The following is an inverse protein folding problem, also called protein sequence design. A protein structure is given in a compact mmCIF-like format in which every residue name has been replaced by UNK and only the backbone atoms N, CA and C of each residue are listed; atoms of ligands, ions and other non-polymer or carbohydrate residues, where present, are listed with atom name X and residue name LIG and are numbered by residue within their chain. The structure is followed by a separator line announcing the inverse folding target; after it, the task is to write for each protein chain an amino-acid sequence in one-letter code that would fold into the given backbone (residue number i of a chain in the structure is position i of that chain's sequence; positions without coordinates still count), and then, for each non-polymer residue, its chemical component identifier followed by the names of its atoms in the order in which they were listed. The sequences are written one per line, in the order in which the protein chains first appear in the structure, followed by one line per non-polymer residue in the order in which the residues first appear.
data_IF_730510149343
#
_entry.id   IF_730510149343
#
_cell.length_a   1.000
_cell.length_b   1.000
_cell.length_c   1.000
_cell.angle_alpha   90.00
_cell.angle_beta   90.00
_cell.angle_gamma   90.00
#
_symmetry.space_group_name_H-M   'P 1'
#
loop_
_entity.id
_entity.type
_entity.pdbx_description
1 polymer ?
#
# COMPACT_ATOMS: atom_id res chain seq x y z
N UNK A 1 17.13 14.10 24.53
CA UNK A 1 15.49 13.39 24.62
C UNK A 1 15.14 14.47 24.08
N UNK A 2 14.56 14.56 22.46
CA UNK A 2 13.89 16.03 22.10
C UNK A 2 12.42 16.17 22.88
N UNK A 3 11.82 17.34 22.60
CA UNK A 3 10.78 17.63 23.50
C UNK A 3 9.46 16.90 23.03
N UNK A 4 8.74 17.12 23.50
CA UNK A 4 7.23 16.04 22.85
C UNK A 4 6.12 16.74 22.91
N UNK A 5 5.20 16.86 22.14
CA UNK A 5 4.12 17.66 21.47
C UNK A 5 3.29 16.98 21.97
N UNK A 6 1.92 17.83 21.39
CA UNK A 6 0.42 17.30 21.53
C UNK A 6 0.05 17.48 20.48
N UNK A 7 -0.14 16.31 19.31
CA UNK A 7 -0.72 16.75 17.88
C UNK A 7 -2.54 16.19 18.20
N UNK A 8 -3.32 17.32 17.58
CA UNK A 8 -4.84 16.76 17.67
C UNK A 8 -5.34 16.89 15.73
N UNK A 9 -5.92 15.83 15.78
CA UNK A 9 -6.74 15.44 14.81
C UNK A 9 -7.99 15.71 14.42
N UNK A 10 -8.75 16.96 13.61
CA UNK A 10 -9.54 17.41 13.34
C UNK A 10 -9.96 16.46 11.96
N UNK A 11 -11.26 16.54 12.15
CA UNK A 11 -12.51 16.67 13.09
C UNK A 11 -12.87 15.34 14.07
N UNK A 12 -11.93 14.52 13.68
CA UNK A 12 -11.94 13.16 14.65
C UNK A 12 -12.03 13.40 16.05
N UNK A 13 -11.27 14.96 16.62
CA UNK A 13 -10.82 15.00 18.31
C UNK A 13 -9.72 14.48 18.82
N UNK A 14 -9.01 13.31 18.03
CA UNK A 14 -8.14 12.66 18.60
C UNK A 14 -7.04 13.15 19.14
N UNK A 15 -5.88 12.64 20.02
CA UNK A 15 -5.15 13.73 20.43
C UNK A 15 -3.83 12.03 20.52
N UNK A 16 -2.78 12.72 19.96
CA UNK A 16 -1.60 11.68 20.20
C UNK A 16 -0.11 12.71 20.74
N UNK A 17 0.79 12.11 21.52
CA UNK A 17 2.07 12.59 21.87
C UNK A 17 3.08 12.15 20.71
N UNK A 18 3.65 12.78 19.86
CA UNK A 18 4.21 13.24 19.01
C UNK A 18 5.91 13.51 19.88
N UNK A 19 7.50 12.37 19.63
CA UNK A 19 8.54 12.81 20.08
C UNK A 19 8.61 13.48 18.99
N UNK A 20 10.07 14.90 19.10
CA UNK A 20 10.71 15.31 17.49
C UNK A 20 11.39 14.56 17.04
N UNK A 21 12.02 13.18 17.48
CA UNK A 21 12.54 12.59 16.23
C UNK A 21 11.81 11.36 15.79
N UNK A 22 10.40 11.06 15.61
CA UNK A 22 9.39 10.88 14.94
C UNK A 22 8.47 11.39 14.07
N UNK A 23 8.21 10.52 13.16
CA UNK A 23 7.25 11.26 12.02
C UNK A 23 5.59 11.37 13.01
N UNK A 24 4.84 12.33 12.73
CA UNK A 24 3.47 12.47 13.42
C UNK A 24 2.63 11.10 13.18
N UNK A 25 2.84 10.32 11.49
CA UNK A 25 1.94 9.37 11.15
C UNK A 25 3.03 7.86 12.50
N UNK A 26 4.08 8.01 12.50
CA UNK A 26 4.65 7.00 13.12
C UNK A 26 4.23 6.83 14.39
N UNK A 27 4.08 8.14 15.07
CA UNK A 27 3.86 8.23 16.87
C UNK A 27 1.98 7.51 17.14
N UNK A 28 1.58 8.52 15.42
CA UNK A 28 -0.16 7.69 15.71
C UNK A 28 -0.03 6.39 15.52
N UNK A 29 0.67 5.44 14.94
CA UNK A 29 0.43 4.38 14.50
C UNK A 29 1.10 3.52 15.87
N UNK A 30 2.19 3.94 16.33
CA UNK A 30 2.32 3.56 18.18
C UNK A 30 0.99 3.46 18.99
N UNK A 31 0.77 4.55 19.19
CA UNK A 31 -0.19 4.57 19.87
C UNK A 31 -1.63 4.51 19.34
N UNK A 32 -1.44 3.25 18.32
CA UNK A 32 -2.88 2.67 18.10
C UNK A 32 -3.96 3.71 17.02
N UNK A 33 -3.20 5.15 16.79
CA UNK A 33 -4.24 5.58 16.22
C UNK A 33 -4.21 5.59 14.37
N UNK A 34 -5.14 5.05 13.32
CA UNK A 34 -4.23 4.72 12.09
C UNK A 34 -4.77 5.53 11.19
N UNK A 35 -4.15 6.74 10.76
CA UNK A 35 -4.68 7.19 9.83
C UNK A 35 -4.12 7.15 8.29
N UNK A 36 -4.65 8.08 7.43
CA UNK A 36 -4.38 7.26 5.88
C UNK A 36 -3.46 7.38 5.56
N UNK A 37 -2.67 6.30 4.99
CA UNK A 37 -0.97 6.52 4.51
C UNK A 37 -1.39 5.22 3.24
N UNK A 38 -0.21 5.31 2.79
CA UNK A 38 0.02 3.94 1.40
C UNK A 38 1.86 3.75 1.92
N UNK A 39 2.76 4.85 1.08
CA UNK A 39 4.11 4.76 0.81
C UNK A 39 4.89 5.04 1.71
N UNK A 40 4.44 6.31 3.07
CA UNK A 40 5.29 6.59 4.22
C UNK A 40 6.91 7.33 3.71
N UNK A 41 7.08 7.17 2.36
CA UNK A 41 8.23 7.80 2.00
C UNK A 41 7.54 8.83 0.83
N UNK A 42 7.02 9.87 1.51
CA UNK A 42 7.06 11.18 0.77
C UNK A 42 6.29 11.00 -0.60
N UNK A 43 5.76 9.94 -1.13
CA UNK A 43 5.87 9.73 -2.41
C UNK A 43 4.53 10.07 -3.26
N UNK A 44 3.44 9.20 -2.06
CA UNK A 44 1.82 8.93 -2.27
C UNK A 44 0.63 10.09 -2.29
N UNK A 45 1.29 11.28 -1.65
CA UNK A 45 -0.31 11.88 -1.33
C UNK A 45 -1.21 11.78 0.06
N UNK A 46 -1.39 10.06 -0.08
CA UNK A 46 -2.32 9.67 0.52
C UNK A 46 -2.42 10.16 2.00
N UNK A 47 -1.13 10.36 2.98
CA UNK A 47 -1.30 11.26 4.34
C UNK A 47 -1.29 12.79 4.23
N UNK A 48 -1.60 13.48 3.09
CA UNK A 48 -1.56 15.00 2.83
C UNK A 48 -3.15 15.45 4.08
N UNK A 49 -2.39 16.38 5.05
CA UNK A 49 -3.60 17.16 6.14
C UNK A 49 -2.97 18.44 5.78
N UNK A 50 -3.97 18.85 6.25
CA UNK A 50 -3.58 20.94 6.24
C UNK A 50 -3.33 21.61 7.79
N UNK A 51 -2.67 21.86 7.91
CA UNK A 51 -1.86 22.27 9.64
C UNK A 51 -3.08 23.66 9.74
N UNK A 52 -3.96 23.18 10.92
CA UNK A 52 -5.16 24.58 11.17
C UNK A 52 -3.98 25.31 12.42
N UNK A 53 -2.95 24.95 13.33
CA UNK A 53 -3.11 25.61 14.56
C UNK A 53 -1.04 24.90 14.31
N UNK A 54 -0.05 25.73 14.83
CA UNK A 54 0.96 25.74 14.79
C UNK A 54 2.15 25.93 13.70
N UNK A 55 2.89 26.05 13.83
CA UNK A 55 3.99 26.58 12.54
C UNK A 55 5.60 25.67 12.39
N UNK A 56 6.11 25.48 13.54
CA UNK A 56 7.14 24.92 13.58
C UNK A 56 7.07 23.52 13.67
N UNK A 57 6.84 22.82 12.27
CA UNK A 57 6.67 21.37 11.71
C UNK A 57 7.99 21.56 10.60
N UNK A 58 8.64 20.62 10.92
CA UNK A 58 9.74 19.92 9.99
C UNK A 58 9.29 19.08 8.56
N UNK A 59 10.21 18.81 7.44
CA UNK A 59 9.31 17.76 6.60
C UNK A 59 11.08 17.10 6.24
N UNK A 60 11.25 15.81 6.18
CA UNK A 60 11.68 14.74 5.89
C UNK A 60 11.76 14.85 4.20
N UNK A 61 12.52 14.27 3.21
CA UNK A 61 12.55 14.66 2.40
C UNK A 61 11.47 14.00 1.57
N UNK A 62 10.61 14.70 0.44
CA UNK A 62 9.84 14.60 -0.28
C UNK A 62 9.55 14.41 -1.39
N UNK A 63 8.44 13.92 -2.32
CA UNK A 63 8.36 14.36 -3.90
C UNK A 63 7.23 15.66 -3.59
N UNK A 64 7.41 16.83 -4.81
CA UNK A 64 6.82 17.97 -5.12
C UNK A 64 5.96 17.69 -5.92
N UNK A 65 5.60 16.34 -6.65
CA UNK A 65 4.51 15.20 -6.76
C UNK A 65 3.79 15.44 -5.65
N UNK A 66 3.79 14.65 -4.47
CA UNK A 66 3.10 14.37 -3.61
C UNK A 66 2.82 15.82 -2.54
N UNK A 67 3.64 16.83 -2.55
CA UNK A 67 2.97 17.95 -1.79
C UNK A 67 3.67 18.97 -2.55
N UNK A 68 3.02 19.77 -3.54
CA UNK A 68 3.91 20.88 -4.71
C UNK A 68 3.92 21.62 -3.38
N UNK A 69 5.07 22.74 -3.73
CA UNK A 69 5.52 23.85 -3.02
C UNK A 69 4.54 25.15 -2.57
N UNK A 70 2.73 25.45 -3.87
CA UNK A 70 2.51 26.24 -3.35
C UNK A 70 1.35 25.57 -2.31
N UNK A 71 1.21 24.40 -2.31
CA UNK A 71 0.22 23.52 -1.45
C UNK A 71 1.01 23.69 0.29
N UNK A 72 2.73 23.80 0.17
CA UNK A 72 2.93 23.35 1.30
C UNK A 72 2.67 25.08 1.94
N UNK A 73 3.15 25.84 0.96
CA UNK A 73 3.12 27.35 1.31
C UNK A 73 1.81 27.98 1.93
N UNK A 74 0.51 27.03 1.35
CA UNK A 74 -1.17 27.53 2.14
C UNK A 74 -1.17 26.68 3.60
N UNK A 75 -0.36 25.57 4.15
CA UNK A 75 -0.25 25.17 5.10
C UNK A 75 -0.80 23.36 4.97
N UNK A 76 -0.09 22.86 3.67
CA UNK A 76 -0.38 21.76 3.82
C UNK A 76 0.79 21.01 4.35
N UNK A 77 0.33 19.80 4.82
CA UNK A 77 1.64 18.98 5.12
C UNK A 77 1.54 17.55 4.98
N UNK A 78 2.41 16.50 4.74
CA UNK A 78 2.26 15.22 5.09
C UNK A 78 2.53 14.28 6.35
N UNK A 79 2.01 13.72 6.51
CA UNK A 79 2.11 13.17 8.40
C UNK A 79 3.07 12.08 8.22
N UNK A 80 3.58 11.36 6.94
CA UNK A 80 4.60 10.47 7.10
C UNK A 80 6.18 11.26 7.14
N UNK A 81 6.09 12.16 6.73
CA UNK A 81 7.56 13.18 6.74
C UNK A 81 7.26 14.34 7.75
N UNK A 82 6.00 14.34 8.23
CA UNK A 82 6.43 15.54 9.33
C UNK A 82 6.33 15.74 11.02
N UNK A 83 7.71 16.24 11.24
CA UNK A 83 8.40 16.27 12.53
C UNK A 83 7.78 17.30 12.83
N UNK A 84 7.13 17.25 14.22
CA UNK A 84 6.48 18.56 15.48
C UNK A 84 7.40 18.82 16.22
N UNK A 85 7.62 20.31 15.91
CA UNK A 85 8.64 20.95 17.50
C UNK A 85 7.32 21.70 18.18
N UNK A 86 6.60 22.23 18.10
CA UNK A 86 5.21 22.62 19.04
C UNK A 86 4.08 21.67 19.00
N UNK A 87 3.41 21.64 20.06
CA UNK A 87 1.89 21.25 19.80
C UNK A 87 1.41 21.93 18.31
N UNK A 88 0.42 20.89 17.57
CA UNK A 88 -0.06 21.13 16.24
C UNK A 88 -1.80 20.77 16.38
N UNK A 89 -2.39 21.74 15.90
CA UNK A 89 -3.75 20.84 15.12
C UNK A 89 -3.79 20.71 13.75
N UNK A 90 -4.12 19.73 13.27
CA UNK A 90 -4.28 19.18 12.24
C UNK A 90 -5.30 18.87 11.56
N UNK A 91 -5.62 19.46 10.30
CA UNK A 91 -6.99 18.73 9.82
C UNK A 91 -6.81 17.36 8.81
N UNK A 92 -7.71 16.75 9.23
CA UNK A 92 -7.08 15.40 8.42
C UNK A 92 -8.41 15.41 7.09
N UNK A 93 -7.17 15.31 5.98
CA UNK A 93 -8.32 15.56 4.33
C UNK A 93 -8.72 14.38 3.88
N UNK A 94 -8.20 13.62 4.16
CA UNK A 94 -8.49 12.04 3.65
C UNK A 94 -8.87 11.13 5.37
N UNK A 95 -9.60 10.78 5.84
CA UNK A 95 -9.42 10.16 7.24
C UNK A 95 -11.00 9.05 7.09
N UNK A 96 -11.04 7.78 7.56
CA UNK A 96 -12.00 6.94 8.10
C UNK A 96 -12.09 6.65 9.44
N UNK A 97 -12.74 7.24 10.04
CA UNK A 97 -13.36 7.21 11.36
C UNK A 97 -13.24 5.93 12.33
N UNK A 98 -13.73 4.84 11.25
CA UNK A 98 -14.08 3.50 11.66
C UNK A 98 -12.63 2.84 11.89
N UNK A 99 -11.58 3.48 10.94
CA UNK A 99 -10.33 2.71 10.91
C UNK A 99 -9.59 3.23 11.94
N UNK A 100 -9.30 4.66 11.96
CA UNK A 100 -8.78 5.28 12.94
C UNK A 100 -9.29 4.61 14.45
N UNK A 101 -10.24 4.28 14.85
CA UNK A 101 -10.69 3.59 16.16
C UNK A 101 -10.64 2.14 16.00
N UNK A 102 -10.37 1.54 14.87
CA UNK A 102 -10.17 -0.24 14.44
C UNK A 102 -8.84 -0.28 15.04
N UNK A 103 -7.88 0.61 14.87
CA UNK A 103 -6.75 0.38 14.60
C UNK A 103 -5.91 -0.89 15.03
N UNK A 104 -5.29 -1.47 14.90
CA UNK A 104 -4.44 -2.60 15.26
C UNK A 104 -3.30 -2.40 15.65
N UNK A 105 -2.83 -2.56 16.92
CA UNK A 105 -1.05 -1.87 17.37
C UNK A 105 -0.30 -2.21 16.38
N UNK A 106 0.81 -1.65 16.59
CA UNK A 106 1.84 -2.21 15.71
C UNK A 106 2.94 -3.12 16.66
N UNK A 107 3.23 -4.31 16.04
CA UNK A 107 3.93 -5.27 16.12
C UNK A 107 5.13 -5.91 16.04
N UNK A 108 6.48 -5.36 16.43
CA UNK A 108 7.79 -6.14 16.52
C UNK A 108 7.60 -7.63 15.91
N UNK A 109 8.16 -8.05 15.05
CA UNK A 109 7.84 -9.98 14.69
C UNK A 109 9.38 -10.06 14.66
N UNK A 110 9.64 -11.30 14.53
CA UNK A 110 10.55 -12.00 13.83
C UNK A 110 10.52 -13.16 12.98
N UNK A 111 10.43 -13.52 11.54
CA UNK A 111 9.46 -14.45 10.85
C UNK A 111 10.84 -15.42 10.27
N UNK A 112 10.82 -16.24 9.78
CA UNK A 112 11.45 -17.50 9.48
C UNK A 112 10.59 -17.29 8.16
N UNK A 113 11.78 -17.57 6.99
CA UNK A 113 11.30 -17.40 5.60
C UNK A 113 11.17 -19.03 5.07
N UNK A 114 10.13 -19.62 5.25
CA UNK A 114 9.65 -21.11 4.65
C UNK A 114 9.42 -21.13 2.99
N UNK A 115 9.70 -20.33 2.04
CA UNK A 115 9.41 -20.28 1.18
C UNK A 115 9.64 -19.36 0.05
N UNK A 116 10.71 -19.37 -0.88
CA UNK A 116 10.36 -18.25 -2.17
C UNK A 116 10.62 -19.00 -3.45
N UNK A 117 9.63 -18.30 -3.94
CA UNK A 117 9.15 -19.29 -5.76
C UNK A 117 8.94 -18.32 -6.49
N UNK A 118 9.99 -17.77 -7.68
CA UNK A 118 9.65 -17.17 -8.72
C UNK A 118 8.19 -17.43 -9.31
N UNK A 119 7.31 -16.33 -9.18
CA UNK A 119 5.90 -16.63 -10.16
C UNK A 119 5.99 -15.97 -10.85
N UNK A 120 6.54 -14.84 -11.39
CA UNK A 120 6.94 -14.48 -12.79
C UNK A 120 8.48 -14.11 -12.90
N UNK A 121 9.09 -13.28 -14.17
CA UNK A 121 10.52 -13.38 -14.11
C UNK A 121 11.20 -11.94 -13.06
N UNK A 122 10.53 -11.48 -12.74
CA UNK A 122 10.44 -10.33 -11.53
C UNK A 122 9.88 -10.02 -10.75
N UNK A 123 8.82 -11.44 -10.21
CA UNK A 123 8.17 -11.44 -9.03
C UNK A 123 8.82 -12.57 -8.23
N UNK A 124 7.92 -12.50 -6.70
CA UNK A 124 8.87 -13.53 -5.94
C UNK A 124 7.48 -13.74 -5.32
N UNK A 125 7.09 -14.84 -5.01
CA UNK A 125 6.25 -15.12 -3.90
C UNK A 125 7.13 -15.37 -2.55
N UNK A 126 7.56 -14.85 -1.60
CA UNK A 126 7.91 -14.77 -0.10
C UNK A 126 6.67 -15.36 0.78
N UNK A 127 7.15 -16.97 1.46
CA UNK A 127 6.74 -16.83 2.59
C UNK A 127 7.05 -17.16 3.86
N UNK A 128 6.13 -16.21 4.91
CA UNK A 128 7.35 -16.11 5.92
C UNK A 128 6.51 -17.17 7.03
N UNK A 129 7.11 -17.82 7.96
CA UNK A 129 6.16 -17.75 9.31
C UNK A 129 6.60 -17.42 10.67
N UNK A 130 6.21 -16.73 11.20
CA UNK A 130 6.04 -15.94 12.96
C UNK A 130 6.88 -16.75 13.77
N UNK A 131 7.84 -16.21 14.14
CA UNK A 131 9.14 -17.24 15.01
C UNK A 131 8.41 -16.98 16.47
N UNK A 132 8.22 -18.00 17.24
CA UNK A 132 6.92 -17.38 18.45
C UNK A 132 5.85 -18.10 18.16
N UNK A 133 5.18 -17.93 19.40
CA UNK A 133 4.05 -18.57 19.58
C UNK A 133 2.93 -17.38 19.36
N UNK A 134 1.67 -17.38 18.59
CA UNK A 134 1.15 -15.98 18.72
C UNK A 134 0.52 -15.70 17.32
N UNK A 135 -0.13 -14.62 16.70
CA UNK A 135 -0.57 -13.88 15.47
C UNK A 135 -0.30 -12.89 15.71
N UNK A 136 0.01 -12.04 14.06
CA UNK A 136 0.41 -11.20 13.82
C UNK A 136 -1.28 -10.69 12.90
N UNK A 137 -1.90 -9.88 13.79
CA UNK A 137 -3.60 -9.64 13.87
C UNK A 137 -2.84 -8.77 12.43
N UNK A 138 -3.84 -8.48 11.28
CA UNK A 138 -3.50 -7.55 10.60
C UNK A 138 -5.29 -7.33 10.04
N UNK A 139 -5.36 -6.76 8.51
CA UNK A 139 -6.93 -6.63 8.45
C UNK A 139 -6.56 -6.67 6.97
N UNK A 140 -7.15 -8.38 5.66
CA UNK A 140 -6.90 -7.97 4.29
C UNK A 140 -6.17 -6.49 3.79
N UNK A 141 -5.73 -6.64 2.71
CA UNK A 141 -5.33 -5.93 2.13
C UNK A 141 -3.82 -4.87 2.99
N UNK A 142 -3.75 -5.03 4.31
CA UNK A 142 -2.69 -4.11 4.97
C UNK A 142 -0.98 -4.66 4.65
N UNK A 143 -0.05 -3.74 5.13
CA UNK A 143 1.24 -4.70 4.74
C UNK A 143 1.86 -4.65 6.27
N UNK A 144 3.37 -4.92 6.28
CA UNK A 144 3.94 -4.92 6.83
C UNK A 144 5.32 -4.18 6.61
N UNK A 145 6.13 -4.01 7.22
CA UNK A 145 7.60 -3.72 6.94
C UNK A 145 8.62 -4.74 7.31
N UNK A 146 9.03 -4.97 6.18
CA UNK A 146 10.59 -5.91 6.57
C UNK A 146 11.94 -5.03 6.37
N UNK A 147 12.56 -5.06 7.29
CA UNK A 147 14.07 -4.62 7.36
C UNK A 147 14.69 -5.27 6.72
N UNK A 148 15.70 -4.35 6.08
CA UNK A 148 16.70 -5.05 5.33
C UNK A 148 17.85 -5.25 5.65
N UNK A 149 18.20 -6.61 5.82
CA UNK A 149 19.72 -6.98 6.50
C UNK A 149 20.49 -6.43 6.41
N UNK A 150 21.23 -5.49 7.25
CA UNK A 150 22.88 -4.77 7.35
C UNK A 150 22.63 -3.70 7.30
N UNK A 151 21.38 -3.46 6.96
CA UNK A 151 20.78 -1.53 6.56
C UNK A 151 19.97 -1.10 7.78
N UNK A 152 20.17 0.63 8.13
CA UNK A 152 19.17 0.85 8.82
C UNK A 152 18.22 1.09 7.84
N UNK A 153 17.14 0.44 7.52
CA UNK A 153 16.38 0.86 6.21
C UNK A 153 15.31 -0.67 6.17
N UNK A 154 14.14 -0.04 5.64
CA UNK A 154 12.92 -1.25 6.16
C UNK A 154 11.90 -0.96 4.45
N UNK A 155 11.32 -1.97 4.04
CA UNK A 155 10.73 -1.80 2.68
C UNK A 155 9.56 -2.37 3.13
N UNK A 156 8.33 -2.08 2.72
CA UNK A 156 6.98 -2.07 2.78
C UNK A 156 6.75 -3.69 1.68
N UNK A 157 5.74 -4.01 2.61
CA UNK A 157 4.98 -5.23 1.57
C UNK A 157 3.87 -5.54 1.96
N UNK A 158 3.05 -5.88 1.08
CA UNK A 158 1.51 -5.63 1.66
C UNK A 158 1.60 -7.34 1.62
N UNK A 159 0.76 -7.74 2.80
CA UNK A 159 0.48 -9.39 2.52
C UNK A 159 -0.90 -9.85 1.71
N UNK A 160 -0.35 -10.77 1.25
CA UNK A 160 -1.57 -11.24 0.22
C UNK A 160 -2.42 -12.57 0.44
N UNK A 161 -1.83 -12.98 1.87
CA UNK A 161 -2.89 -13.75 2.61
C UNK A 161 -4.13 -13.14 3.52
N UNK A 162 -5.05 -13.93 4.29
CA UNK A 162 -5.56 -13.16 4.80
C UNK A 162 -5.59 -12.89 6.21
N UNK A 163 -5.12 -14.27 6.89
CA UNK A 163 -4.97 -13.82 8.44
C UNK A 163 -3.78 -14.93 8.36
N UNK A 164 -2.76 -14.84 9.81
CA UNK A 164 -1.86 -16.04 10.49
C UNK A 164 -2.43 -16.22 11.30
N UNK A 165 -3.59 -16.56 12.00
CA UNK A 165 -4.09 -16.91 13.10
C UNK A 165 -3.60 -18.88 13.02
N UNK A 166 -3.92 -19.25 12.01
CA UNK A 166 -3.64 -20.85 11.62
C UNK A 166 -2.58 -21.19 11.55
N UNK A 167 -1.51 -20.73 10.61
CA UNK A 167 -0.70 -21.58 9.51
C UNK A 167 0.62 -20.35 10.54
N UNK A 168 0.23 -19.04 10.98
CA UNK A 168 1.33 -18.58 11.88
C UNK A 168 2.00 -17.48 10.44
N UNK A 169 1.64 -17.97 8.96
CA UNK A 169 2.17 -17.70 8.11
C UNK A 169 1.66 -16.10 7.24
N UNK A 170 3.06 -15.23 6.76
CA UNK A 170 2.67 -14.29 6.16
C UNK A 170 2.43 -14.53 4.62
N UNK A 171 2.06 -14.26 3.78
CA UNK A 171 2.98 -14.65 2.26
C UNK A 171 3.01 -12.50 1.52
N UNK A 172 3.39 -13.09 0.67
CA UNK A 172 3.87 -11.61 -0.11
C UNK A 172 4.36 -11.86 -1.64
N UNK A 173 3.47 -11.02 -2.47
CA UNK A 173 4.48 -10.83 -3.71
C UNK A 173 5.05 -9.72 -4.14
N UNK A 174 6.26 -9.75 -4.31
CA UNK A 174 7.44 -8.95 -3.89
C UNK A 174 7.85 -8.48 -5.52
N UNK A 175 7.67 -7.83 -5.74
CA UNK A 175 8.57 -7.04 -7.10
C UNK A 175 10.31 -7.01 -7.24
N UNK A 176 11.22 -7.31 -7.53
CA UNK A 176 12.44 -7.63 -7.51
C UNK A 176 12.96 -6.23 -8.70
N UNK A 177 13.19 -5.03 -8.34
CA UNK A 177 13.84 -4.35 -8.87
C UNK A 177 15.72 -4.10 -9.12
N UNK A 178 16.00 -4.33 -9.82
CA UNK A 178 17.85 -3.99 -10.17
C UNK A 178 18.35 -3.09 -9.35
N UNK A 179 19.85 -3.07 -8.66
CA UNK A 179 20.02 -2.21 -7.76
C UNK A 179 19.02 -1.55 -6.32
N UNK A 180 17.84 -2.67 -6.29
CA UNK A 180 17.59 -2.45 -5.28
C UNK A 180 17.88 -3.33 -3.97
N UNK A 181 18.33 -2.39 -2.50
CA UNK A 181 19.02 -3.15 -2.01
C UNK A 181 17.92 -4.54 -0.96
N UNK A 182 16.80 -4.26 -0.81
CA UNK A 182 16.02 -5.08 -0.51
C UNK A 182 16.07 -6.38 -1.84
N UNK A 183 15.58 -6.02 -2.81
CA UNK A 183 15.45 -6.95 -4.22
C UNK A 183 16.35 -7.35 -4.40
N UNK A 184 17.60 -6.93 -4.10
CA UNK A 184 19.26 -8.32 -4.67
C UNK A 184 19.12 -8.81 -3.37
N UNK A 185 19.14 -8.54 -2.43
CA UNK A 185 18.69 -9.68 -0.89
C UNK A 185 17.79 -10.36 -1.61
N UNK A 186 16.61 -10.16 -1.74
CA UNK A 186 15.68 -10.92 -1.67
C UNK A 186 16.04 -12.32 -3.09
N UNK A 187 16.67 -12.09 -4.37
CA UNK A 187 17.00 -12.61 -5.27
C UNK A 187 17.82 -12.84 -5.32
N UNK A 188 18.84 -12.79 -4.52
CA UNK A 188 20.45 -13.51 -4.59
C UNK A 188 20.77 -13.96 -3.70
N UNK A 189 20.44 -13.58 -2.08
CA UNK A 189 21.02 -14.16 -1.35
C UNK A 189 20.02 -14.42 -0.17
N UNK A 190 18.70 -14.47 -0.01
CA UNK A 190 17.71 -14.67 0.86
C UNK A 190 17.53 -16.41 0.75
N UNK A 191 17.58 -17.04 1.62
CA UNK A 191 17.44 -18.49 1.49
C UNK A 191 16.27 -18.96 2.33
N UNK A 192 15.75 -20.47 2.12
CA UNK A 192 14.77 -21.17 3.28
C UNK A 192 15.68 -21.18 4.90
N UNK A 193 15.09 -20.79 5.75
CA UNK A 193 15.52 -20.57 6.68
C UNK A 193 16.22 -19.66 7.57
N UNK A 194 16.21 -18.47 6.78
CA UNK A 194 16.46 -17.22 6.88
C UNK A 194 15.36 -16.66 7.88
N UNK A 195 16.24 -15.73 8.80
CA UNK A 195 15.27 -15.04 9.63
C UNK A 195 15.38 -13.35 9.07
N UNK A 196 13.94 -12.66 9.22
CA UNK A 196 13.80 -11.67 8.65
C UNK A 196 12.84 -10.65 10.04
N UNK A 197 13.11 -9.74 10.26
CA UNK A 197 12.66 -9.03 11.24
C UNK A 197 11.59 -7.83 10.45
N UNK A 198 10.39 -8.11 11.07
CA UNK A 198 8.83 -7.08 10.62
C UNK A 198 8.50 -6.29 11.73
N UNK A 199 7.96 -5.63 11.00
CA UNK A 199 6.73 -4.32 11.93
C UNK A 199 5.69 -4.09 11.18
N UNK A 200 4.31 -4.01 12.07
CA UNK A 200 3.12 -3.93 11.19
C UNK A 200 2.08 -4.16 12.51
N UNK A 201 0.85 -4.50 12.05
CA UNK A 201 0.36 -4.12 10.48
C UNK A 201 0.08 -2.27 10.44
N UNK A 202 0.30 -2.08 8.82
CA UNK A 202 0.20 -0.53 8.69
C UNK A 202 -0.87 -0.76 7.38
N UNK A 203 -1.04 0.59 7.21
CA UNK A 203 -1.76 0.58 5.63
C UNK A 203 -3.42 0.32 6.23
N UNK A 204 -4.49 1.00 5.12
CA UNK A 204 -5.61 1.37 5.28
C UNK A 204 -6.22 0.54 3.96
N UNK A 205 -5.58 -0.08 3.05
CA UNK A 205 -6.18 -0.70 1.81
C UNK A 205 -6.89 -1.50 1.83
N UNK A 206 -7.98 -1.39 2.98
CA UNK A 206 -9.11 -2.17 3.19
C UNK A 206 -10.27 -2.66 3.02
N UNK A 207 -11.00 -3.64 2.90
CA UNK A 207 -12.68 -3.44 2.56
C UNK A 207 -13.49 -2.75 2.95
N UNK A 208 -14.32 -1.61 2.44
CA UNK A 208 -15.21 -0.87 3.48
C UNK A 208 -16.20 -1.50 3.84
N UNK A 209 -16.84 -1.64 4.88
CA UNK A 209 -18.45 -1.83 4.72
C UNK A 209 -19.40 -0.97 4.03
N UNK A 210 -19.58 -1.26 2.82
CA UNK A 210 -20.71 -0.93 2.10
C UNK A 210 -21.37 -2.04 1.44
N UNK A 211 -22.18 -2.78 1.62
CA UNK A 211 -22.93 -3.69 1.14
C UNK A 211 -23.51 -3.30 0.17
N UNK A 212 -24.11 -2.65 -0.54
CA UNK A 212 -24.69 -1.95 -1.50
C UNK A 212 -23.81 -1.34 -2.76
N UNK A 213 -22.40 -1.51 -2.44
CA UNK A 213 -21.51 -1.17 -3.64
C UNK A 213 -20.98 -2.35 -4.42
N UNK A 214 -21.12 -1.98 -5.35
CA UNK A 214 -20.12 -3.44 -6.49
C UNK A 214 -18.95 -2.57 -6.09
N UNK A 215 -17.74 -3.79 -5.98
CA UNK A 215 -16.39 -3.58 -6.26
C UNK A 215 -15.64 -3.37 -7.64
N UNK A 216 -14.87 -2.72 -8.02
CA UNK A 216 -14.34 -2.59 -9.04
C UNK A 216 -12.51 -2.56 -8.52
N UNK A 217 -11.50 -3.41 -8.76
CA UNK A 217 -10.56 -3.59 -8.54
C UNK A 217 -9.25 -3.35 -9.48
N UNK A 218 -8.68 -2.75 -10.10
CA UNK A 218 -7.62 -2.35 -10.57
C UNK A 218 -5.94 -2.50 -10.31
N UNK A 219 -5.21 -3.50 -10.44
CA UNK A 219 -3.94 -4.16 -10.24
C UNK A 219 -3.17 -4.11 -11.49
N UNK A 220 -1.90 -4.08 -10.92
CA UNK A 220 -0.91 -4.18 -11.62
C UNK A 220 0.60 -4.64 -11.27
N UNK A 221 1.23 -6.02 -11.63
CA UNK A 221 2.82 -6.73 -10.98
C UNK A 221 2.21 -6.83 -9.64
N UNK A 222 3.00 -6.53 -8.81
CA UNK A 222 3.15 -6.54 -7.16
C UNK A 222 1.63 -5.94 -6.71
N UNK A 223 1.06 -5.00 -7.34
CA UNK A 223 -0.18 -4.64 -6.49
C UNK A 223 -1.13 -5.30 -6.36
N UNK A 224 -1.20 -6.84 -7.22
CA UNK A 224 -2.11 -7.56 -6.62
C UNK A 224 -1.87 -8.35 -5.59
N UNK A 225 -0.84 -8.23 -4.93
CA UNK A 225 -0.96 -9.33 -3.19
C UNK A 225 -1.96 -8.23 -2.33
N UNK A 226 -2.13 -7.26 -2.62
CA UNK A 226 -3.45 -6.53 -1.19
C UNK A 226 -4.75 -7.02 -1.85
N UNK A 227 -4.94 -7.09 -3.00
CA UNK A 227 -6.12 -7.61 -3.62
C UNK A 227 -6.66 -8.50 -3.41
N UNK A 228 -5.56 -9.48 -3.55
CA UNK A 228 -5.95 -11.00 -3.36
C UNK A 228 -5.96 -11.71 -2.02
N UNK A 229 -5.23 -10.77 -1.38
CA UNK A 229 -5.79 -11.02 0.53
C UNK A 229 -7.17 -10.39 0.33
N UNK A 230 -7.75 -9.49 -0.26
CA UNK A 230 -9.06 -9.04 -0.14
C UNK A 230 -10.08 -9.95 -0.86
N UNK A 231 -9.77 -10.11 -1.74
CA UNK A 231 -10.51 -11.41 -2.77
C UNK A 231 -10.66 -12.77 -1.85
N UNK A 232 -8.93 -13.27 -1.66
CA UNK A 232 -9.40 -14.32 -0.52
C UNK A 232 -10.62 -14.33 1.01
N UNK A 233 -10.43 -13.42 1.31
CA UNK A 233 -11.10 -12.64 2.46
C UNK A 233 -12.55 -12.19 2.34
N UNK A 234 -12.74 -11.74 0.97
CA UNK A 234 -14.41 -12.24 0.48
C UNK A 234 -14.81 -13.75 0.31
N UNK A 235 -14.34 -14.25 0.00
CA UNK A 235 -14.32 -15.37 -0.72
C UNK A 235 -14.72 -16.58 0.44
N UNK A 236 -13.62 -16.68 1.95
CA UNK A 236 -13.56 -16.62 2.97
C UNK A 236 -15.02 -16.67 4.08
N UNK A 237 -14.98 -15.31 3.53
CA UNK A 237 -16.10 -14.45 4.35
C UNK A 237 -17.65 -14.60 3.78
N UNK A 238 -17.95 -15.23 2.53
CA UNK A 238 -18.95 -15.36 2.19
C UNK A 238 -19.64 -14.02 1.92
N UNK A 239 -18.40 -12.60 1.27
CA UNK A 239 -19.08 -11.43 1.08
C UNK A 239 -19.81 -11.41 -0.39
N UNK A 240 -20.67 -11.60 -1.01
CA UNK A 240 -21.48 -11.47 -2.38
C UNK A 240 -21.63 -10.38 -2.64
N UNK A 241 -20.70 -9.80 -2.81
CA UNK A 241 -20.64 -8.01 -3.52
C UNK A 241 -20.27 -8.49 -5.00
N UNK A 242 -20.80 -7.61 -5.43
CA UNK A 242 -20.85 -7.64 -7.54
C UNK A 242 -19.15 -7.59 -7.27
N UNK A 243 -18.01 -8.02 -8.11
CA UNK A 243 -16.76 -7.43 -7.98
C UNK A 243 -16.35 -7.58 -9.16
N UNK A 244 -15.54 -7.09 -9.90
CA UNK A 244 -14.57 -6.97 -11.07
C UNK A 244 -12.96 -6.80 -10.70
N UNK A 245 -12.00 -7.29 -11.34
CA UNK A 245 -10.64 -7.23 -11.02
C UNK A 245 -10.30 -7.27 -12.31
N UNK A 246 -9.72 -5.94 -12.84
CA UNK A 246 -8.88 -5.77 -13.87
C UNK A 246 -7.23 -5.75 -13.37
N UNK A 247 -6.92 -6.76 -14.09
CA UNK A 247 -5.18 -6.85 -14.12
C UNK A 247 -4.84 -6.81 -14.82
N UNK A 248 -3.65 -5.20 -15.11
CA UNK A 248 -2.68 -5.20 -16.28
C UNK A 248 -1.50 -5.90 -15.88
N UNK A 249 -1.10 -6.44 -17.45
CA UNK A 249 0.54 -6.84 -17.29
C UNK A 249 1.39 -6.55 -18.84
N UNK A 250 2.40 -6.35 -19.29
CA UNK A 250 3.05 -6.36 -20.18
C UNK A 250 2.84 -7.61 -21.17
N UNK A 251 2.99 -8.84 -20.84
CA UNK A 251 3.14 -9.93 -21.67
C UNK A 251 2.59 -11.00 -20.72
N UNK A 252 2.11 -11.94 -21.15
CA UNK A 252 1.47 -13.67 -20.65
C UNK A 252 2.38 -13.84 -19.37
N UNK A 253 3.49 -13.84 -19.48
CA UNK A 253 4.73 -14.32 -18.35
C UNK A 253 4.99 -13.27 -17.38
N UNK A 254 4.08 -11.73 -16.97
CA UNK A 254 4.21 -10.95 -16.26
C UNK A 254 2.77 -11.08 -15.05
N UNK A 255 1.84 -12.17 -16.01
CA UNK A 255 0.94 -12.42 -15.20
C UNK A 255 0.89 -13.62 -14.36
N UNK A 256 0.76 -13.67 -13.30
CA UNK A 256 1.01 -13.93 -11.95
C UNK A 256 -0.46 -14.61 -11.24
N UNK A 257 -0.39 -15.53 -10.64
CA UNK A 257 -1.66 -16.08 -9.42
C UNK A 257 -3.38 -16.15 -10.52
N UNK A 258 -3.07 -16.22 -11.74
CA UNK A 258 -4.18 -15.79 -13.05
C UNK A 258 -4.93 -17.60 -12.33
N UNK A 259 -4.32 -18.29 -12.16
CA UNK A 259 -5.35 -20.08 -12.00
C UNK A 259 -5.92 -20.03 -10.74
N UNK A 260 -5.65 -19.06 -9.84
CA UNK A 260 -6.36 -18.77 -8.43
C UNK A 260 -7.43 -18.06 -8.60
N UNK A 261 -6.97 -16.85 -9.26
CA UNK A 261 -7.61 -15.98 -9.54
C UNK A 261 -9.15 -16.58 -10.33
N UNK A 262 -9.11 -17.24 -11.16
CA UNK A 262 -10.09 -17.99 -11.72
C UNK A 262 -10.91 -19.38 -11.23
N UNK A 263 -10.63 -19.68 -10.04
CA UNK A 263 -10.85 -20.68 -9.07
C UNK A 263 -12.00 -19.70 -7.85
N UNK A 264 -11.73 -18.06 -7.70
CA UNK A 264 -12.17 -17.40 -7.19
C UNK A 264 -13.02 -16.86 -7.88
N UNK A 265 -13.47 -16.89 -8.86
CA UNK A 265 -14.49 -16.92 -10.01
C UNK A 265 -15.53 -17.72 -9.28
N UNK A 266 -15.52 -19.18 -9.62
CA UNK A 266 -15.95 -20.59 -9.02
C UNK A 266 -16.75 -20.08 -7.18
N UNK A 267 -15.87 -19.69 -6.34
CA UNK A 267 -15.80 -19.53 -5.15
C UNK A 267 -16.77 -17.66 -4.91
N UNK A 268 -16.20 -17.26 -5.83
CA UNK A 268 -17.13 -15.94 -5.93
C UNK A 268 -18.58 -15.43 -7.07
N UNK A 269 -19.42 -16.20 -7.18
CA UNK A 269 -20.44 -16.13 -8.27
C UNK A 269 -20.61 -14.84 -8.89
N UNK A 270 -20.41 -13.60 -8.36
CA UNK A 270 -20.38 -12.30 -8.90
C UNK A 270 -19.38 -11.84 -9.22
N UNK A 271 -18.08 -12.73 -8.88
CA UNK A 271 -16.64 -11.84 -8.91
C UNK A 271 -16.24 -11.74 -10.72
N UNK A 272 -15.60 -11.21 -11.41
CA UNK A 272 -15.37 -11.47 -12.66
C UNK A 272 -13.52 -11.03 -12.37
N UNK A 273 -12.40 -11.84 -13.24
CA UNK A 273 -11.59 -11.86 -13.55
C UNK A 273 -11.12 -11.05 -14.56
N UNK A 274 -10.38 -10.31 -15.15
CA UNK A 274 -10.01 -9.46 -16.36
C UNK A 274 -8.68 -9.15 -16.42
N UNK A 275 -7.91 -10.03 -17.33
CA UNK A 275 -6.04 -9.89 -17.25
C UNK A 275 -6.46 -8.71 -18.69
N UNK A 276 -5.82 -8.06 -18.50
CA UNK A 276 -4.96 -6.88 -19.88
C UNK A 276 -3.95 -7.37 -19.87
N UNK A 277 -2.75 -7.28 -21.42
CA UNK A 277 -1.95 -7.41 -22.00
C UNK A 277 -1.33 -5.99 -22.67
N UNK A 278 -0.72 -5.32 -22.37
CA UNK A 278 -0.38 -4.04 -23.17
C UNK A 278 0.59 -4.00 -24.38
N UNK A 279 1.21 -5.36 -24.00
CA UNK A 279 2.33 -5.52 -25.24
C UNK A 279 2.91 -6.95 -25.77
N UNK A 280 1.22 -7.60 -25.48
CA UNK A 280 1.28 -9.14 -26.44
C UNK A 280 0.22 -8.98 -26.80
N UNK A 281 0.22 -10.20 -28.01
CA UNK A 281 -1.20 -10.55 -28.96
C UNK A 281 -1.63 -12.10 -28.05
N UNK A 282 -3.02 -11.88 -27.84
CA UNK A 282 -3.50 -12.93 -27.06
C UNK A 282 -5.17 -12.64 -27.43
N UNK A 283 -5.61 -13.49 -27.01
CA UNK A 283 -7.26 -13.71 -27.47
C UNK A 283 -8.20 -12.95 -25.97
N UNK A 284 -7.41 -12.18 -25.11
CA UNK A 284 -7.92 -11.95 -24.01
C UNK A 284 -7.93 -10.19 -24.39
N UNK A 285 -8.51 -9.14 -23.28
CA UNK A 285 -8.32 -7.83 -23.21
C UNK A 285 -6.59 -7.26 -23.75
N UNK A 286 -6.73 -6.12 -24.50
CA UNK A 286 -5.53 -5.68 -25.02
C UNK A 286 -5.22 -4.19 -24.45
N UNK A 287 -4.23 -3.89 -24.21
CA UNK A 287 -4.08 -2.19 -24.09
C UNK A 287 -3.70 -2.18 -22.71
N UNK A 288 -3.23 -1.01 -22.08
CA UNK A 288 -3.61 -0.33 -20.74
C UNK A 288 -4.32 -0.80 -20.14
N UNK A 289 -4.42 -0.98 -19.02
CA UNK A 289 -5.96 -1.38 -17.62
C UNK A 289 -6.99 -0.56 -17.80
N UNK A 290 -6.64 0.57 -17.98
CA UNK A 290 -7.63 1.84 -17.73
C UNK A 290 -8.21 1.97 -18.78
N UNK A 291 -7.50 1.62 -20.15
CA UNK A 291 -8.67 1.57 -21.53
C UNK A 291 -9.12 0.57 -21.78
N UNK A 292 -8.40 -0.82 -20.90
CA UNK A 292 -9.73 -1.60 -20.64
C UNK A 292 -11.20 -1.22 -20.06
N UNK A 293 -10.39 -1.12 -18.60
CA UNK A 293 -11.53 -0.57 -17.68
C UNK A 293 -13.00 0.50 -18.38
N UNK A 294 -12.31 1.81 -19.18
CA UNK A 294 -13.11 2.37 -20.22
C UNK A 294 -14.11 1.76 -21.06
N UNK A 295 -13.55 0.58 -21.38
CA UNK A 295 -14.44 0.10 -22.36
C UNK A 295 -15.54 -0.93 -22.18
N UNK A 296 -15.05 -1.62 -20.78
CA UNK A 296 -15.91 -2.20 -20.26
C UNK A 296 -16.80 -1.84 -19.38
N UNK A 297 -16.34 -1.14 -18.50
CA UNK A 297 -17.26 0.15 -17.67
C UNK A 297 -17.98 1.03 -17.94
N UNK A 298 -19.62 1.52 -18.32
CA UNK A 298 -19.95 2.64 -18.75
C UNK A 298 -20.33 3.63 -17.58
N UNK A 299 -20.45 2.88 -16.55
CA UNK A 299 -20.40 3.80 -15.63
C UNK A 299 -20.38 2.79 -14.24
N UNK A 300 -19.84 3.64 -13.13
CA UNK A 300 -19.25 3.10 -12.07
C UNK A 300 -19.77 3.71 -10.56
N UNK A 301 -20.97 4.67 -10.79
CA UNK A 301 -21.34 5.17 -10.07
C UNK A 301 -21.98 4.58 -8.66
N UNK A 302 -21.51 4.69 -7.51
CA UNK A 302 -21.95 3.88 -6.64
C UNK A 302 -20.93 2.69 -6.09
N UNK A 303 -20.16 2.28 -6.83
CA UNK A 303 -19.37 1.59 -6.84
C UNK A 303 -18.20 1.78 -5.68
N UNK A 304 -17.57 1.52 -5.02
CA UNK A 304 -16.29 1.38 -4.19
C UNK A 304 -14.93 0.63 -5.65
N UNK A 305 -14.02 1.63 -5.23
CA UNK A 305 -12.77 1.23 -6.19
C UNK A 305 -11.92 1.17 -5.78
N UNK A 306 -11.03 0.30 -5.89
CA UNK A 306 -9.56 -0.61 -5.10
C UNK A 306 -8.56 -0.86 -6.06
N UNK A 307 -7.34 0.19 -6.17
CA UNK A 307 -6.71 0.65 -7.04
C UNK A 307 -4.83 0.33 -6.54
N UNK A 308 -4.73 -0.43 -6.84
CA UNK A 308 -2.55 -0.89 -6.21
C UNK A 308 -1.79 -1.54 -7.22
N UNK A 309 -0.79 -0.87 -6.81
CA UNK A 309 0.08 -1.40 -8.13
C UNK A 309 1.51 0.04 -7.91
N UNK A 310 2.00 0.08 -9.39
CA UNK A 310 3.36 0.75 -9.97
C UNK A 310 2.47 2.25 -10.30
N UNK A 311 3.01 3.63 -9.68
CA UNK A 311 2.53 5.09 -9.41
C UNK A 311 1.73 5.33 -10.58
N UNK A 312 2.48 5.28 -12.01
CA UNK A 312 2.01 5.53 -13.43
C UNK A 312 0.64 5.06 -13.53
N UNK A 313 0.32 4.27 -12.98
CA UNK A 313 -1.00 3.50 -13.42
C UNK A 313 -1.85 3.46 -12.32
N UNK A 314 -1.79 3.96 -10.94
CA UNK A 314 -2.68 4.37 -9.88
C UNK A 314 -3.04 5.73 -10.28
N UNK A 315 -2.01 6.69 -10.66
CA UNK A 315 -2.55 7.71 -11.04
C UNK A 315 -2.75 8.10 -12.85
N UNK A 316 -3.32 7.07 -13.35
CA UNK A 316 -4.37 7.18 -14.45
C UNK A 316 -5.43 6.60 -14.08
N UNK A 317 -5.21 5.51 -13.61
CA UNK A 317 -6.86 5.03 -12.46
C UNK A 317 -7.50 6.04 -12.05
N UNK A 318 -7.57 6.58 -10.98
CA UNK A 318 -8.05 7.60 -10.29
C UNK A 318 -8.61 8.78 -11.01
N UNK A 319 -8.22 9.43 -11.79
CA UNK A 319 -8.75 10.33 -12.77
C UNK A 319 -9.90 9.94 -13.76
N UNK A 320 -9.58 8.52 -13.97
CA UNK A 320 -10.53 7.36 -15.19
C UNK A 320 -12.03 6.93 -14.71
N UNK A 321 -11.75 6.60 -12.82
CA UNK A 321 -12.68 5.98 -11.84
C UNK A 321 -13.53 7.06 -11.23
N UNK A 322 -12.92 8.53 -11.47
CA UNK A 322 -13.77 9.81 -11.30
C UNK A 322 -14.97 9.93 -12.15
N UNK A 323 -14.06 9.98 -13.74
CA UNK A 323 -14.83 10.34 -15.20
C UNK A 323 -15.88 9.14 -15.43
N UNK A 324 -15.63 8.00 -14.56
CA UNK A 324 -16.75 6.35 -15.13
C UNK A 324 -17.86 6.91 -13.87
N UNK A 325 -17.70 8.25 -12.55
CA UNK A 325 -19.20 8.18 -11.85
C UNK A 325 -18.45 7.70 -10.43
N UNK A 326 -17.25 7.03 -9.76
CA UNK A 326 -16.76 6.69 -8.65
C UNK A 326 -16.70 8.12 -7.83
N UNK A 327 -17.10 8.85 -6.64
CA UNK A 327 -17.00 9.42 -5.95
C UNK A 327 -15.74 9.43 -5.72
N UNK A 328 -15.01 10.37 -5.70
CA UNK A 328 -13.07 10.83 -4.62
C UNK A 328 -13.21 9.93 -3.74
N UNK A 329 -14.01 10.12 -2.55
CA UNK A 329 -13.71 9.34 -1.45
C UNK A 329 -14.34 7.45 -1.50
N UNK A 330 -15.01 7.29 -2.35
CA UNK A 330 -14.47 5.92 -2.46
C UNK A 330 -13.87 5.13 -3.41
N UNK A 331 -12.71 5.99 -3.68
CA UNK A 331 -11.68 5.89 -4.50
C UNK A 331 -10.36 5.24 -3.28
N UNK A 332 -10.21 3.76 -2.95
CA UNK A 332 -9.43 3.21 -2.34
C UNK A 332 -7.71 3.07 -3.34
N UNK A 333 -6.61 3.71 -2.82
CA UNK A 333 -5.85 2.73 -3.29
C UNK A 333 -4.39 3.00 -2.57
N UNK A 334 -3.65 2.21 -2.89
CA UNK A 334 -2.19 2.01 -2.62
C UNK A 334 -0.91 1.94 -3.97
N UNK A 335 0.22 3.16 -3.35
CA UNK A 335 1.38 3.10 -4.65
C UNK A 335 2.34 2.35 -4.15
N UNK A 336 3.04 1.95 -5.06
CA UNK A 336 4.28 1.11 -4.80
C UNK A 336 5.42 1.65 -5.46
N UNK A 337 5.68 2.95 -4.43
CA UNK A 337 7.11 3.23 -4.86
C UNK A 337 8.58 3.04 -4.62
N UNK A 338 9.05 2.70 -5.34
CA UNK A 338 10.72 2.62 -5.63
C UNK A 338 11.27 4.32 -4.43
N UNK A 339 12.05 3.51 -3.35
CA UNK A 339 13.26 5.08 -3.02
C UNK A 339 14.14 5.16 -3.94
N UNK A 340 13.66 5.84 -4.56
CA UNK A 340 15.05 6.77 -5.42
C UNK A 340 14.62 7.30 -6.60
N UNK A 341 13.31 7.56 -6.81
CA UNK A 341 12.43 8.27 -8.25
C UNK A 341 12.50 9.49 -8.14
N UNK A 342 12.74 10.19 -6.84
CA UNK A 342 13.31 11.54 -6.41
C UNK A 342 14.16 12.47 -7.19
N UNK A 343 14.43 12.00 -8.28
CA UNK A 343 15.43 13.17 -9.10
C UNK A 343 16.99 12.39 -8.90
N UNK A 344 17.39 11.31 -8.68
CA UNK A 344 18.76 10.83 -8.49
C UNK A 344 19.54 11.26 -10.07
N UNK A 345 19.63 12.29 -10.68
CA UNK A 345 20.50 12.39 -11.55
C UNK A 345 21.46 13.99 -11.55
N UNK A 346 22.57 13.39 -11.49
CA UNK A 346 23.96 14.24 -11.12
C UNK A 346 23.83 14.77 -9.34
N UNK A 347 25.05 14.46 -8.83
CA UNK A 347 26.44 14.61 -9.57
C UNK A 347 27.36 13.30 -8.50
N UNK A 348 28.02 12.78 -9.50
CA UNK A 348 28.95 11.74 -8.76
C UNK A 348 30.59 13.05 -9.06
N UNK A 349 30.85 13.79 -8.26
CA UNK A 349 31.81 14.58 -8.68
C UNK A 349 33.06 13.70 -8.64
N UNK A 350 33.71 13.73 -9.77
CA UNK A 350 34.89 13.32 -10.40
C UNK A 350 36.35 14.39 -9.45
N UNK A 351 36.02 14.22 -8.32
CA UNK A 351 36.97 15.07 -7.54
C UNK A 351 38.35 14.03 -7.45
N UNK A 352 39.42 14.41 -8.16
CA UNK A 352 40.83 13.97 -8.00
C UNK A 352 41.18 14.53 -6.66
N UNK A 353 42.03 13.65 -5.96
CA UNK A 353 43.13 13.84 -5.75
C UNK A 353 44.03 11.77 -5.87
#
# INVERSE_FOLDING_TARGET
MGGKHIVRFEPVGIEIEVDEDQTILRAAAEQGVMLMHGCKEGQCASCKSFVLDGEDIDLDRYSTFALPEYELDEGYTLLCRAHAFEDLTIELLNYDEEMIRSGLPIQERTAEVVAITPVTHDLRHLVLKLSGPGELKFFPGQYVDLRVPGWDASRSFSMANTSSRDSGQLEFVIKVYPGGLFSEFLDTELQVGHQLELSGPFGVFTLRDNPGARLVFVGGGAGLAPIVSLLRSMADRSIDRPATFYYGARTRGDLCFTDELRELEERLPQFRFVPALSEDEWDGESGLITDVVRRLEPDLTGADAYVCGPPPMVEAAIPLLERLGVATKHIYYDKFTTTGDAGDSKVLEAGNL
#
